data_IF_836482270052
#
_entry.id   IF_836482270052
#
_cell.length_a   1.000
_cell.length_b   1.000
_cell.length_c   1.000
_cell.angle_alpha   90.00
_cell.angle_beta   90.00
_cell.angle_gamma   90.00
#
_symmetry.space_group_name_H-M   'P 1'
#
loop_
_entity.id
_entity.type
_entity.pdbx_description
1 polymer ?
#
# COMPACT_ATOMS: atom_id res chain seq x y z
N UNK A 1 -10.92 -2.62 -28.70
CA UNK A 1 -10.44 -1.98 -29.85
C UNK A 1 -10.96 -1.07 -30.12
N UNK A 2 -10.03 0.26 -29.85
CA UNK A 2 -10.63 1.56 -30.31
C UNK A 2 -9.68 1.76 -31.84
N UNK A 3 -10.29 1.90 -32.91
CA UNK A 3 -10.40 2.39 -34.06
C UNK A 3 -9.01 3.64 -34.21
N UNK A 4 -7.84 3.05 -34.37
CA UNK A 4 -6.97 4.39 -34.49
C UNK A 4 -7.19 5.46 -35.51
N UNK A 5 -7.42 6.99 -34.51
CA UNK A 5 -7.73 7.97 -35.17
C UNK A 5 -6.49 8.37 -36.30
N UNK A 6 -6.37 9.13 -37.66
CA UNK A 6 -5.59 9.37 -38.55
C UNK A 6 -5.00 11.08 -37.73
N UNK A 7 -5.53 11.06 -36.69
CA UNK A 7 -5.38 13.07 -36.26
C UNK A 7 -5.00 12.73 -34.90
N UNK A 8 -4.35 11.13 -34.23
CA UNK A 8 -3.74 11.52 -33.07
C UNK A 8 -2.43 11.50 -32.88
N UNK A 9 -2.07 12.56 -32.64
CA UNK A 9 -0.43 13.38 -32.24
C UNK A 9 0.22 12.55 -31.26
N UNK A 10 1.08 12.14 -30.61
CA UNK A 10 1.88 11.78 -29.99
C UNK A 10 2.46 13.72 -29.42
N UNK A 11 2.39 13.43 -28.24
CA UNK A 11 2.47 14.86 -27.70
C UNK A 11 4.05 14.09 -26.85
N UNK A 12 5.19 15.12 -26.79
CA UNK A 12 6.50 14.99 -26.00
C UNK A 12 6.25 16.01 -25.29
N UNK A 13 6.91 16.06 -23.88
CA UNK A 13 6.87 16.98 -23.21
C UNK A 13 7.65 16.92 -22.41
N UNK A 14 8.84 18.20 -22.17
CA UNK A 14 10.43 18.13 -21.54
C UNK A 14 9.79 19.48 -21.07
N UNK A 15 10.20 18.45 -19.76
CA UNK A 15 9.71 19.28 -18.30
C UNK A 15 10.61 20.03 -17.80
N UNK A 16 11.54 21.08 -17.31
CA UNK A 16 12.90 21.89 -17.02
C UNK A 16 12.37 22.12 -15.63
N UNK A 17 13.16 21.53 -14.34
CA UNK A 17 12.99 21.93 -13.22
C UNK A 17 14.04 23.05 -12.47
N UNK A 18 14.67 23.56 -13.62
CA UNK A 18 15.39 24.40 -13.16
C UNK A 18 15.13 25.89 -13.39
N UNK A 19 14.61 26.53 -12.26
CA UNK A 19 14.55 27.49 -11.79
C UNK A 19 15.96 27.72 -11.19
N UNK A 20 16.50 28.73 -11.29
CA UNK A 20 18.32 29.43 -10.96
C UNK A 20 18.15 29.60 -9.18
N UNK A 21 18.07 28.44 -8.17
CA UNK A 21 18.08 28.61 -6.88
C UNK A 21 18.87 27.48 -6.33
N UNK A 22 20.22 28.01 -5.99
CA UNK A 22 20.84 27.43 -5.13
C UNK A 22 21.39 25.84 -5.08
N UNK A 23 22.17 25.76 -5.29
CA UNK A 23 23.03 23.96 -5.46
C UNK A 23 22.49 23.09 -5.03
N UNK A 24 21.77 23.08 -3.83
CA UNK A 24 20.51 21.52 -2.97
C UNK A 24 19.33 21.37 -3.60
N UNK A 25 19.10 21.68 -4.62
CA UNK A 25 17.40 21.11 -4.83
C UNK A 25 17.00 19.88 -4.97
N UNK A 26 16.62 18.85 -3.60
CA UNK A 26 16.43 17.35 -3.69
C UNK A 26 15.43 16.75 -4.71
N UNK A 27 15.85 15.87 -5.10
CA UNK A 27 14.98 15.05 -6.51
C UNK A 27 13.48 15.20 -6.15
N UNK A 28 13.05 15.52 -5.01
CA UNK A 28 11.16 15.62 -4.50
C UNK A 28 10.80 16.75 -5.20
N UNK A 29 11.61 18.07 -5.58
CA UNK A 29 10.89 19.04 -6.54
C UNK A 29 10.44 18.54 -7.99
N UNK A 30 11.55 17.77 -8.62
CA UNK A 30 11.20 17.05 -10.13
C UNK A 30 10.05 16.58 -10.23
N UNK A 31 9.70 15.45 -9.44
CA UNK A 31 8.75 14.34 -9.11
C UNK A 31 7.23 15.45 -9.56
N UNK A 32 7.34 16.53 -8.28
CA UNK A 32 6.35 17.38 -8.15
C UNK A 32 5.79 18.50 -9.37
N UNK A 33 7.32 19.00 -10.01
CA UNK A 33 7.42 19.31 -11.11
C UNK A 33 6.73 18.52 -12.45
N UNK A 34 6.67 17.36 -12.62
CA UNK A 34 6.07 16.24 -13.46
C UNK A 34 4.45 15.90 -13.18
N UNK A 35 4.67 16.37 -11.70
CA UNK A 35 3.19 15.69 -11.10
C UNK A 35 2.13 16.46 -11.73
N UNK A 36 2.39 17.90 -11.15
CA UNK A 36 1.69 19.43 -11.32
C UNK A 36 1.50 19.32 -12.95
N UNK A 37 2.55 19.47 -13.72
CA UNK A 37 2.22 19.25 -15.11
C UNK A 37 1.29 18.32 -15.91
N UNK A 38 1.42 17.15 -15.29
CA UNK A 38 0.49 15.84 -15.69
C UNK A 38 -1.11 16.01 -15.47
N UNK A 39 -1.09 16.96 -14.10
CA UNK A 39 -2.28 17.13 -13.71
C UNK A 39 -2.71 18.53 -14.45
N UNK A 40 -2.28 19.31 -14.69
CA UNK A 40 -2.58 20.39 -15.28
C UNK A 40 -3.03 19.85 -16.86
N UNK A 41 -2.67 19.09 -17.61
CA UNK A 41 -2.95 19.17 -19.33
C UNK A 41 -4.25 18.26 -19.07
N UNK A 42 -3.91 17.25 -17.93
CA UNK A 42 -5.18 16.35 -17.39
C UNK A 42 -6.56 17.35 -17.54
N UNK A 43 -6.16 18.16 -16.56
CA UNK A 43 -7.43 19.01 -16.49
C UNK A 43 -7.88 20.09 -17.44
N UNK A 44 -6.97 20.09 -18.19
CA UNK A 44 -7.14 20.99 -19.83
C UNK A 44 -7.87 20.03 -20.97
N UNK A 45 -7.75 18.86 -20.44
CA UNK A 45 -7.97 18.12 -22.32
C UNK A 45 -9.61 17.46 -21.38
N UNK A 46 -9.81 17.56 -19.80
CA UNK A 46 -11.29 17.23 -19.20
C UNK A 46 -11.79 19.06 -19.58
N UNK A 47 -11.64 20.11 -19.34
CA UNK A 47 -12.52 21.51 -19.35
C UNK A 47 -12.50 21.21 -21.26
N UNK A 48 -11.53 21.26 -22.21
CA UNK A 48 -11.50 21.23 -23.43
C UNK A 48 -12.95 20.03 -24.02
N UNK A 49 -12.95 18.69 -23.28
CA UNK A 49 -13.79 18.12 -23.62
C UNK A 49 -13.20 17.21 -25.12
N UNK A 50 -11.64 17.21 -24.56
CA UNK A 50 -11.27 16.32 -25.84
C UNK A 50 -11.66 15.02 -26.36
N UNK A 51 -12.12 15.08 -27.52
CA UNK A 51 -12.85 13.66 -27.96
C UNK A 51 -12.39 12.50 -27.55
N UNK A 52 -12.43 11.33 -27.31
CA UNK A 52 -12.14 10.53 -27.31
C UNK A 52 -13.37 9.15 -28.28
N UNK A 53 -13.14 8.08 -28.73
CA UNK A 53 -13.92 7.26 -29.16
C UNK A 53 -14.36 6.30 -28.01
N UNK A 54 -15.75 6.33 -28.21
CA UNK A 54 -16.36 5.26 -27.04
C UNK A 54 -16.85 3.87 -27.38
N UNK A 55 -17.41 3.32 -26.84
CA UNK A 55 -16.82 1.69 -27.04
C UNK A 55 -18.09 1.50 -28.19
N UNK A 56 -18.83 1.75 -28.75
CA UNK A 56 -19.84 2.37 -29.78
C UNK A 56 -19.17 3.05 -30.80
N UNK A 57 -18.43 3.49 -31.15
CA UNK A 57 -17.51 3.96 -32.04
C UNK A 57 -17.50 5.00 -32.19
N UNK A 58 -18.62 5.94 -31.30
CA UNK A 58 -19.17 6.92 -31.26
C UNK A 58 -17.98 8.24 -30.77
N UNK A 59 -17.84 9.47 -30.98
CA UNK A 59 -17.08 10.44 -30.26
C UNK A 59 -17.57 11.05 -29.34
N UNK A 60 -17.04 11.11 -28.34
CA UNK A 60 -18.11 11.72 -27.01
C UNK A 60 -16.19 13.02 -26.42
N UNK A 61 -17.00 13.77 -25.39
CA UNK A 61 -15.96 14.25 -24.67
C UNK A 61 -15.29 13.74 -23.89
N UNK A 62 -13.72 13.37 -23.55
CA UNK A 62 -13.37 12.61 -22.09
C UNK A 62 -13.58 12.55 -21.52
N UNK A 63 -13.55 11.64 -20.41
CA UNK A 63 -13.92 11.35 -18.60
C UNK A 63 -12.76 10.69 -17.79
N UNK A 64 -12.31 11.59 -16.69
CA UNK A 64 -11.34 10.61 -16.20
C UNK A 64 -10.86 9.42 -16.24
N UNK A 65 -12.00 8.59 -16.14
CA UNK A 65 -11.71 6.70 -16.74
C UNK A 65 -11.29 6.27 -17.77
N UNK A 66 -10.98 7.32 -18.92
CA UNK A 66 -10.39 7.48 -20.03
C UNK A 66 -8.95 7.45 -19.76
N UNK A 67 -8.61 8.54 -18.94
CA UNK A 67 -6.97 8.93 -19.06
C UNK A 67 -6.58 7.29 -17.87
N UNK A 68 -4.87 7.26 -18.22
CA UNK A 68 -4.13 6.55 -17.54
C UNK A 68 -3.21 6.96 -17.08
N UNK A 69 -2.31 7.07 -16.16
CA UNK A 69 -0.90 7.53 -15.96
C UNK A 69 -0.02 6.32 -15.89
N UNK A 70 0.69 6.11 -16.82
CA UNK A 70 1.60 4.80 -16.69
C UNK A 70 3.15 5.47 -16.08
N UNK A 71 3.28 4.65 -15.34
CA UNK A 71 4.79 4.63 -14.62
C UNK A 71 5.60 3.29 -14.62
N UNK A 72 7.19 3.51 -14.88
CA UNK A 72 7.62 1.85 -14.74
C UNK A 72 7.48 1.54 -13.37
N UNK A 73 7.39 2.30 -11.70
CA UNK A 73 7.29 1.85 -10.43
C UNK A 73 6.55 2.69 -10.19
N UNK A 74 5.16 2.88 -10.36
CA UNK A 74 4.40 3.68 -9.07
C UNK A 74 4.80 4.23 -7.88
N UNK A 75 4.75 2.87 -6.84
CA UNK A 75 4.95 2.83 -5.55
C UNK A 75 4.79 4.23 -4.84
N UNK A 76 5.87 4.90 -4.32
CA UNK A 76 5.16 5.64 -3.08
C UNK A 76 5.37 7.55 -4.05
N UNK A 77 5.77 7.14 -5.39
CA UNK A 77 5.77 7.98 -6.63
C UNK A 77 3.95 8.58 -6.82
N UNK A 78 2.99 7.29 -7.01
CA UNK A 78 1.75 7.62 -7.31
C UNK A 78 1.13 9.15 -6.16
N UNK A 79 1.50 8.79 -5.14
CA UNK A 79 0.82 10.02 -3.78
C UNK A 79 1.21 11.25 -4.56
N UNK A 80 2.68 11.43 -5.15
CA UNK A 80 2.70 12.57 -5.76
C UNK A 80 1.73 13.12 -6.85
N UNK A 81 1.29 12.74 -7.53
CA UNK A 81 0.76 12.20 -8.99
C UNK A 81 -0.89 12.44 -8.56
N UNK A 82 -1.07 12.01 -7.51
CA UNK A 82 -2.48 11.85 -6.83
C UNK A 82 -2.74 13.28 -5.86
N UNK A 83 -2.05 13.93 -5.18
CA UNK A 83 -1.60 15.01 -4.94
C UNK A 83 -2.33 15.87 -5.79
N UNK A 84 -1.17 16.16 -6.98
CA UNK A 84 -1.63 17.32 -8.22
C UNK A 84 -2.73 16.61 -8.67
N UNK A 85 -3.21 15.77 -8.89
CA UNK A 85 -4.60 15.74 -9.30
C UNK A 85 -5.94 16.15 -8.19
N UNK A 86 -5.58 16.02 -7.19
CA UNK A 86 -6.61 16.12 -5.98
C UNK A 86 -6.54 18.16 -5.74
N UNK A 87 -5.50 18.87 -6.19
CA UNK A 87 -5.21 20.04 -6.28
C UNK A 87 -6.45 20.83 -7.46
N UNK A 88 -6.30 19.87 -8.62
CA UNK A 88 -7.43 20.17 -9.71
C UNK A 88 -8.69 20.01 -9.50
N UNK A 89 -8.99 19.25 -8.60
CA UNK A 89 -10.17 17.92 -8.77
C UNK A 89 -10.59 17.26 -9.72
N UNK A 90 -9.18 16.64 -9.70
CA UNK A 90 -9.58 15.22 -10.83
C UNK A 90 -9.29 13.88 -9.95
N UNK A 91 -10.46 13.02 -10.15
CA UNK A 91 -10.48 12.11 -9.35
C UNK A 91 -9.45 11.42 -10.09
N UNK A 92 -8.81 10.28 -8.63
CA UNK A 92 -7.65 9.95 -9.59
C UNK A 92 -7.75 8.17 -8.81
N UNK A 93 -7.60 7.32 -9.24
CA UNK A 93 -7.43 6.09 -8.35
C UNK A 93 -5.76 5.28 -8.91
N UNK A 94 -5.13 4.62 -7.79
CA UNK A 94 -3.96 4.17 -8.06
C UNK A 94 -3.94 3.01 -6.77
N UNK A 95 -3.26 1.49 -7.59
CA UNK A 95 -2.68 0.49 -6.84
C UNK A 95 -1.29 0.88 -5.84
N UNK A 96 -1.74 1.41 -4.48
CA UNK A 96 0.15 1.44 -3.89
C UNK A 96 0.42 -0.16 -3.99
N UNK A 97 1.13 -0.61 -4.15
CA UNK A 97 1.88 -1.59 -4.62
C UNK A 97 3.13 -1.37 -3.48
N UNK A 98 3.60 -1.80 -2.43
CA UNK A 98 4.74 -1.72 -1.91
C UNK A 98 4.31 -1.48 -0.42
N UNK A 99 3.66 -0.68 0.81
CA UNK A 99 3.55 -0.30 1.55
C UNK A 99 2.27 -0.90 2.77
N UNK A 100 1.49 -1.12 1.60
CA UNK A 100 0.00 -1.85 2.59
C UNK A 100 0.54 -2.46 3.99
N UNK A 101 1.44 -3.66 3.83
CA UNK A 101 1.67 -4.11 5.19
C UNK A 101 2.33 -3.19 6.13
N UNK A 102 2.92 -1.97 5.65
CA UNK A 102 3.76 -1.45 6.33
C UNK A 102 2.99 -0.29 7.32
N UNK A 103 1.62 0.21 6.27
CA UNK A 103 0.41 1.03 7.30
C UNK A 103 0.49 0.92 8.54
N UNK A 104 0.79 1.72 9.53
CA UNK A 104 0.17 1.32 10.71
C UNK A 104 -1.30 0.45 11.28
N UNK A 105 -2.25 0.70 10.16
CA UNK A 105 -3.56 -0.36 10.99
C UNK A 105 -3.23 -1.61 10.41
N UNK A 106 -2.51 -1.78 9.37
CA UNK A 106 -2.19 -2.74 8.97
C UNK A 106 -1.08 -3.83 9.95
N UNK A 107 0.14 -3.30 10.05
CA UNK A 107 1.34 -3.55 11.08
C UNK A 107 0.93 -3.93 12.49
N UNK A 108 -0.51 -2.98 12.97
CA UNK A 108 -0.75 -3.24 14.36
C UNK A 108 -1.49 -4.40 14.05
N UNK A 109 -2.50 -4.82 13.29
CA UNK A 109 -3.13 -6.03 13.09
C UNK A 109 -2.47 -7.32 13.04
N UNK A 110 -1.66 -7.08 12.37
CA UNK A 110 -0.47 -7.85 11.99
C UNK A 110 0.08 -8.69 13.21
N UNK A 111 0.80 -7.57 13.90
CA UNK A 111 1.30 -7.58 15.58
C UNK A 111 0.08 -8.03 16.48
N UNK A 112 -0.84 -7.78 16.35
CA UNK A 112 -1.81 -8.43 16.83
C UNK A 112 -2.25 -9.76 16.82
N UNK A 113 -2.21 -10.19 15.33
CA UNK A 113 -2.88 -12.03 15.11
C UNK A 113 -1.44 -12.35 15.73
N UNK A 114 -0.27 -12.42 15.21
CA UNK A 114 0.57 -12.78 16.16
C UNK A 114 0.87 -13.22 17.27
N UNK A 115 0.55 -12.30 17.96
CA UNK A 115 0.33 -12.01 19.68
C UNK A 115 -0.93 -13.04 20.33
N UNK A 116 -1.83 -12.99 19.49
CA UNK A 116 -3.16 -13.90 19.45
C UNK A 116 -2.37 -15.33 19.04
N UNK A 117 -2.02 -15.70 18.44
CA UNK A 117 -1.04 -16.98 18.04
C UNK A 117 -0.02 -17.45 18.95
N UNK A 118 0.75 -16.38 19.29
CA UNK A 118 1.34 -16.73 20.11
C UNK A 118 2.09 -15.24 20.92
N UNK A 119 1.48 -15.12 22.28
CA UNK A 119 2.52 -13.89 22.81
C UNK A 119 3.76 -13.51 23.46
N UNK A 120 4.74 -15.34 23.19
CA UNK A 120 5.91 -14.88 23.37
C UNK A 120 7.05 -14.06 22.59
N UNK A 121 6.17 -13.72 21.64
CA UNK A 121 7.12 -12.82 20.79
C UNK A 121 7.08 -11.44 21.33
N UNK A 122 8.07 -10.70 21.34
CA UNK A 122 8.62 -9.28 22.11
C UNK A 122 8.40 -8.48 21.01
N UNK A 123 8.65 -8.37 19.94
CA UNK A 123 8.57 -7.74 18.96
C UNK A 123 7.39 -7.08 18.57
N UNK A 124 6.04 -8.12 18.70
CA UNK A 124 4.98 -7.68 17.97
C UNK A 124 3.86 -7.39 19.28
N UNK A 125 4.08 -8.02 20.52
CA UNK A 125 3.82 -7.89 21.51
C UNK A 125 4.13 -6.06 21.89
N UNK A 126 5.41 -5.83 21.78
CA UNK A 126 5.60 -4.59 22.15
C UNK A 126 5.17 -3.87 21.59
N UNK A 127 5.09 -4.10 20.14
CA UNK A 127 3.94 -2.99 18.93
C UNK A 127 2.81 -3.20 19.02
N UNK A 128 1.98 -4.12 19.48
CA UNK A 128 0.50 -3.70 19.56
C UNK A 128 0.24 -2.64 21.10
N UNK A 129 0.93 -3.12 22.18
CA UNK A 129 1.31 -2.14 23.65
C UNK A 129 1.12 -0.87 23.17
N UNK A 130 2.63 -0.03 22.06
CA UNK A 130 2.50 0.81 22.04
C UNK A 130 1.50 1.96 20.84
N UNK A 131 1.13 0.68 20.71
CA UNK A 131 0.09 1.28 19.55
C UNK A 131 -1.28 2.10 19.75
N UNK A 132 -1.74 2.94 19.27
CA UNK A 132 -2.63 3.75 19.33
C UNK A 132 -3.82 3.16 20.27
N UNK A 133 -4.09 1.79 19.98
CA UNK A 133 -5.00 1.19 20.35
C UNK A 133 -5.16 0.82 21.83
N UNK A 134 -3.76 0.74 22.47
CA UNK A 134 -3.25 0.45 24.15
C UNK A 134 -2.72 1.26 24.69
N UNK A 135 -1.63 2.42 24.14
CA UNK A 135 -1.36 3.71 24.53
C UNK A 135 -0.32 3.82 25.40
N UNK A 136 0.41 2.53 25.44
CA UNK A 136 1.48 2.15 26.80
C UNK A 136 2.88 3.39 26.11
N UNK A 137 3.43 3.63 27.20
CA UNK A 137 4.32 4.66 26.92
C UNK A 137 5.81 4.00 27.25
N UNK A 138 6.89 4.75 26.83
CA UNK A 138 8.06 3.69 26.85
C UNK A 138 8.67 3.50 27.91
N UNK A 139 8.50 4.68 28.84
CA UNK A 139 8.59 4.49 30.07
C UNK A 139 8.12 3.69 31.10
N UNK A 140 6.65 3.36 31.05
CA UNK A 140 5.50 2.04 31.30
C UNK A 140 5.75 0.66 31.10
N UNK A 141 6.26 0.89 29.96
CA UNK A 141 7.27 -0.51 29.38
C UNK A 141 8.42 -0.72 29.85
N UNK A 142 9.24 -0.18 30.23
CA UNK A 142 10.14 -0.22 31.00
C UNK A 142 10.29 -0.48 32.19
N UNK A 143 9.06 0.16 33.30
CA UNK A 143 8.54 -0.28 34.47
C UNK A 143 8.50 -2.40 34.46
N UNK A 144 7.08 -2.12 33.63
CA UNK A 144 6.84 -3.46 33.03
C UNK A 144 8.30 -4.71 33.03
N UNK A 145 9.01 -4.55 32.28
CA UNK A 145 10.59 -5.02 31.79
C UNK A 145 11.22 -5.47 33.06
N UNK A 146 11.23 -4.09 34.23
CA UNK A 146 11.72 -3.86 35.20
C UNK A 146 11.38 -5.44 36.34
N UNK A 147 10.27 -5.42 36.01
CA UNK A 147 9.69 -6.95 37.14
C UNK A 147 10.31 -8.20 36.54
N UNK A 148 10.82 -8.71 35.82
CA UNK A 148 11.47 -9.41 35.46
C UNK A 148 12.32 -8.95 33.97
N UNK A 149 13.78 -9.09 34.03
CA UNK A 149 14.71 -8.76 33.19
C UNK A 149 15.38 -9.93 32.07
N UNK A 150 14.98 -11.46 32.85
CA UNK A 150 15.69 -12.15 31.98
C UNK A 150 14.53 -13.27 31.29
N UNK A 151 13.13 -12.85 31.56
CA UNK A 151 12.33 -14.32 30.69
C UNK A 151 11.71 -13.46 29.71
N UNK A 152 10.56 -13.50 28.60
CA UNK A 152 9.70 -12.94 27.26
C UNK A 152 9.23 -11.48 27.84
N UNK A 153 8.77 -10.81 27.42
CA UNK A 153 8.17 -9.74 27.82
C UNK A 153 6.87 -9.80 28.41
N UNK A 154 6.73 -10.95 27.64
CA UNK A 154 5.30 -11.76 28.57
C UNK A 154 5.12 -12.07 29.52
N UNK A 155 6.28 -12.68 30.09
CA UNK A 155 6.46 -12.93 31.55
C UNK A 155 6.43 -11.81 32.63
N UNK A 156 7.17 -10.75 32.35
CA UNK A 156 7.33 -9.42 32.89
C UNK A 156 5.77 -9.07 33.12
N UNK A 157 5.03 -8.93 31.88
CA UNK A 157 3.78 -8.69 31.77
C UNK A 157 2.64 -9.56 33.26
N UNK A 158 3.02 -10.47 33.43
CA UNK A 158 1.89 -11.69 34.01
C UNK A 158 2.73 -10.85 35.22
N UNK A 159 4.21 -10.55 35.71
CA UNK A 159 4.70 -10.37 36.84
C UNK A 159 4.25 -8.69 37.45
N UNK A 160 3.36 -8.16 36.45
CA UNK A 160 2.89 -6.72 36.56
C UNK A 160 1.57 -6.82 37.16
N UNK A 161 1.46 -5.89 38.46
CA UNK A 161 0.25 -6.17 39.15
C UNK A 161 -1.18 -4.92 38.26
N UNK A 162 -0.71 -4.10 37.40
CA UNK A 162 -1.52 -3.17 36.84
C UNK A 162 -2.47 -3.06 36.49
N UNK A 163 -3.41 -2.62 36.66
CA UNK A 163 -4.65 -1.93 36.11
C UNK A 163 -4.68 -2.41 34.51
N UNK A 164 -3.73 -1.38 34.04
CA UNK A 164 -3.77 -1.22 32.35
C UNK A 164 -3.13 -2.60 32.19
N UNK A 165 -2.12 -3.26 32.39
CA UNK A 165 -1.63 -4.51 32.11
C UNK A 165 -2.63 -5.35 32.34
N UNK A 166 -3.78 -5.49 33.50
CA UNK A 166 -4.14 -6.84 33.66
C UNK A 166 -5.63 -6.29 32.81
N UNK A 167 -6.04 -5.04 32.56
CA UNK A 167 -6.99 -4.95 31.07
C UNK A 167 -6.52 -5.45 29.99
N UNK A 168 -5.64 -5.11 29.31
CA UNK A 168 -4.52 -6.04 28.44
C UNK A 168 -4.35 -7.26 28.63
N UNK A 169 -4.09 -7.86 29.38
CA UNK A 169 -4.34 -9.49 29.50
C UNK A 169 -5.77 -10.25 29.42
N UNK A 170 -6.68 -9.72 29.94
CA UNK A 170 -7.82 -10.04 29.74
C UNK A 170 -8.59 -10.01 28.41
N UNK A 171 -8.13 -8.50 27.46
CA UNK A 171 -8.75 -8.85 26.26
C UNK A 171 -7.95 -9.64 25.65
N UNK A 172 -6.40 -9.84 25.53
CA UNK A 172 -5.35 -10.80 24.92
C UNK A 172 -5.93 -12.00 25.37
N UNK A 173 -6.75 -12.39 26.05
CA UNK A 173 -7.32 -13.88 26.51
C UNK A 173 -8.53 -14.05 25.95
N UNK A 174 -9.47 -13.08 25.96
CA UNK A 174 -10.50 -13.32 25.19
C UNK A 174 -10.51 -13.29 23.41
N UNK A 175 -9.05 -12.52 23.19
CA UNK A 175 -9.03 -13.03 21.71
C UNK A 175 -8.50 -14.29 21.62
N UNK A 176 -7.61 -14.93 22.37
CA UNK A 176 -7.03 -16.15 21.75
C UNK A 176 -8.30 -17.26 21.69
N UNK A 177 -9.49 -17.32 23.24
CA UNK A 177 -9.85 -18.52 23.15
C UNK A 177 -11.24 -18.12 21.79
N UNK A 178 -11.17 -16.60 21.40
CA UNK A 178 -11.81 -16.36 20.19
C UNK A 178 -11.19 -16.89 19.33
N UNK A 179 -10.10 -17.15 18.83
CA UNK A 179 -8.87 -17.41 17.97
C UNK A 179 -9.35 -19.00 17.89
N UNK A 180 -10.05 -19.82 19.03
CA UNK A 180 -9.72 -21.58 19.15
C UNK A 180 -10.78 -21.63 18.29
N UNK A 181 -11.94 -20.57 18.02
CA UNK A 181 -13.16 -21.18 17.47
C UNK A 181 -13.79 -20.65 16.36
N UNK A 182 -12.98 -19.45 15.60
CA UNK A 182 -13.57 -18.74 14.57
C UNK A 182 -12.09 -18.81 13.51
N UNK A 183 -12.86 -18.71 12.45
CA UNK A 183 -11.86 -18.83 10.93
C UNK A 183 -11.54 -17.30 11.16
N UNK A 184 -10.28 -17.23 10.25
CA UNK A 184 -9.34 -15.93 10.44
C UNK A 184 -10.35 -14.72 9.68
N UNK A 185 -10.98 -14.65 9.21
CA UNK A 185 -11.41 -13.31 8.55
C UNK A 185 -12.62 -13.24 9.87
N UNK A 186 -13.37 -14.22 10.41
CA UNK A 186 -14.78 -13.94 11.64
C UNK A 186 -13.39 -13.58 12.78
N UNK A 187 -12.39 -13.92 13.07
CA UNK A 187 -11.47 -13.49 14.06
C UNK A 187 -11.04 -11.80 13.77
N UNK A 188 -10.51 -11.66 12.27
CA UNK A 188 -10.37 -10.43 12.25
C UNK A 188 -11.06 -8.88 12.04
N UNK A 189 -12.50 -9.69 12.12
CA UNK A 189 -13.57 -8.57 12.29
C UNK A 189 -14.10 -8.41 13.84
N UNK A 190 -13.79 -9.75 14.68
CA UNK A 190 -13.90 -9.50 15.95
C UNK A 190 -13.16 -9.03 16.51
N UNK A 191 -11.79 -8.88 16.32
CA UNK A 191 -10.85 -8.11 16.47
C UNK A 191 -11.02 -6.44 16.73
N UNK A 192 -11.61 -6.47 15.25
CA UNK A 192 -11.98 -5.07 14.87
C UNK A 192 -13.29 -4.01 15.59
N UNK A 193 -14.10 -4.66 15.87
CA UNK A 193 -14.89 -4.04 16.85
C UNK A 193 -14.38 -4.14 18.16
N UNK A 194 -14.08 -5.55 18.96
CA UNK A 194 -13.57 -5.31 20.32
C UNK A 194 -12.45 -4.41 20.51
N UNK A 195 -11.77 -3.81 19.84
CA UNK A 195 -10.75 -2.87 19.77
C UNK A 195 -11.08 -1.98 19.18
N UNK A 196 -11.88 -1.84 18.45
CA UNK A 196 -12.85 -0.44 17.61
C UNK A 196 -12.02 -0.08 16.75
N UNK A 197 -10.42 -0.46 15.46
CA UNK A 197 -9.64 -0.45 14.93
C UNK A 197 -10.48 0.50 13.42
N UNK A 198 -11.50 0.14 13.38
CA UNK A 198 -11.94 1.29 12.33
C UNK A 198 -12.42 2.09 12.92
N UNK A 199 -12.37 2.45 13.79
CA UNK A 199 -12.68 4.12 14.83
C UNK A 199 -11.57 4.32 15.30
N UNK A 200 -10.33 3.81 15.90
CA UNK A 200 -9.14 4.56 15.69
C UNK A 200 -8.91 5.00 14.54
N UNK A 201 -8.50 4.16 13.81
CA UNK A 201 -7.43 4.64 12.55
C UNK A 201 -8.47 5.48 11.66
N UNK A 202 -9.79 5.33 11.60
CA UNK A 202 -10.56 6.02 11.13
C UNK A 202 -10.28 7.98 11.08
N UNK A 203 -10.29 7.98 12.34
CA UNK A 203 -10.19 9.34 12.98
C UNK A 203 -8.54 9.69 12.60
N UNK A 204 -7.75 9.00 11.99
CA UNK A 204 -6.31 9.33 11.73
C UNK A 204 -6.43 10.29 10.58
N UNK A 205 -5.29 10.93 10.27
CA UNK A 205 -4.75 11.30 8.69
C UNK A 205 -5.29 10.24 7.98
N UNK A 206 -6.12 10.40 6.65
CA UNK A 206 -6.14 9.24 5.57
C UNK A 206 -7.18 8.67 5.85
N UNK A 207 -7.83 8.55 7.23
CA UNK A 207 -8.97 7.99 7.47
C UNK A 207 -9.71 6.51 7.02
N UNK A 208 -10.23 7.48 5.78
CA UNK A 208 -10.95 6.52 4.99
C UNK A 208 -10.33 5.13 4.31
N UNK A 209 -9.10 5.61 4.00
CA UNK A 209 -7.76 4.72 3.12
C UNK A 209 -7.61 3.77 4.31
N UNK A 210 -7.42 3.80 5.61
CA UNK A 210 -7.31 3.10 6.57
C UNK A 210 -7.93 1.89 6.79
N UNK A 211 -9.48 2.35 6.91
CA UNK A 211 -10.46 1.76 6.83
C UNK A 211 -10.29 0.89 5.50
N UNK A 212 -10.28 1.29 4.54
CA UNK A 212 -10.64 0.10 3.60
C UNK A 212 -9.16 -0.65 3.45
N UNK A 213 -8.21 -0.48 4.27
CA UNK A 213 -7.07 -1.10 4.42
C UNK A 213 -7.52 -2.20 5.60
N UNK A 214 -7.89 -2.22 6.26
CA UNK A 214 -8.57 -2.91 7.31
C UNK A 214 -9.83 -3.70 6.47
N UNK A 215 -10.58 -3.51 5.84
CA UNK A 215 -11.48 -4.32 4.96
C UNK A 215 -10.76 -5.06 4.07
N UNK A 216 -9.65 -4.91 3.61
CA UNK A 216 -8.75 -5.65 2.21
C UNK A 216 -8.01 -6.65 2.90
N UNK A 217 -7.66 -6.48 4.08
CA UNK A 217 -7.16 -7.36 5.09
C UNK A 217 -8.21 -8.84 5.06
N UNK A 218 -8.93 -8.13 5.30
CA UNK A 218 -10.13 -9.11 5.61
C UNK A 218 -10.60 -9.80 4.17
N UNK A 219 -10.71 -9.58 3.41
CA UNK A 219 -10.76 -10.20 2.07
C UNK A 219 -9.46 -10.84 1.52
N UNK A 220 -8.34 -10.70 2.00
CA UNK A 220 -7.42 -11.56 2.15
C UNK A 220 -7.20 -12.71 2.74
N UNK A 221 -7.97 -12.97 3.97
CA UNK A 221 -8.40 -14.08 4.86
C UNK A 221 -9.29 -14.68 4.21
N UNK A 222 -10.54 -13.72 3.62
CA UNK A 222 -11.72 -14.92 3.11
C UNK A 222 -10.77 -15.71 1.40
N UNK A 223 -10.32 -14.98 0.75
CA UNK A 223 -9.50 -15.62 -0.49
C UNK A 223 -8.24 -17.00 0.28
N UNK A 224 -7.94 -16.74 1.37
CA UNK A 224 -6.94 -17.71 2.01
C UNK A 224 -8.35 -18.96 1.98
N UNK A 225 -8.67 -18.85 2.77
CA UNK A 225 -10.01 -19.51 3.40
C UNK A 225 -10.68 -20.52 1.79
N UNK A 226 -11.29 -19.72 1.14
CA UNK A 226 -11.59 -20.21 0.17
C UNK A 226 -10.67 -20.92 -1.20
N UNK A 227 -9.42 -21.04 -0.33
CA UNK A 227 -7.92 -21.91 -1.42
C UNK A 227 -8.41 -23.28 -0.06
N UNK A 228 -9.15 -23.09 0.42
CA UNK A 228 -8.71 -24.88 1.45
C UNK A 228 -7.95 -24.72 2.68
N UNK A 229 -6.69 -23.27 2.75
CA UNK A 229 -6.37 -23.17 3.65
C UNK A 229 -7.12 -22.95 4.95
N UNK A 230 -6.89 -23.35 6.55
CA UNK A 230 -6.78 -22.90 7.32
C UNK A 230 -6.29 -22.46 8.83
N UNK A 231 -6.67 -21.83 9.22
CA UNK A 231 -5.96 -21.90 10.79
C UNK A 231 -4.73 -19.99 10.78
N UNK A 232 -5.08 -19.77 12.15
CA UNK A 232 -4.64 -18.46 12.10
C UNK A 232 -2.99 -18.49 11.67
N UNK A 233 -1.81 -19.39 12.67
CA UNK A 233 -0.58 -19.89 12.01
C UNK A 233 -0.62 -19.91 10.83
N UNK A 234 -1.05 -20.53 9.96
CA UNK A 234 -1.00 -20.95 8.42
C UNK A 234 -1.05 -19.20 8.11
N UNK A 235 -2.18 -18.63 8.14
CA UNK A 235 -2.74 -17.07 7.49
C UNK A 235 -0.89 -16.77 7.82
N UNK A 236 -1.20 -16.18 9.01
CA UNK A 236 0.58 -15.27 9.10
C UNK A 236 1.88 -15.57 8.33
N UNK A 237 2.02 -17.56 8.73
CA UNK A 237 3.27 -17.75 7.25
C UNK A 237 3.12 -17.13 6.37
N UNK A 238 1.88 -17.52 5.69
CA UNK A 238 1.79 -17.50 4.43
C UNK A 238 1.86 -15.76 4.33
N UNK A 239 1.34 -14.56 5.09
CA UNK A 239 1.20 -12.98 4.70
C UNK A 239 2.92 -12.94 4.90
N UNK A 240 3.67 -13.34 6.22
CA UNK A 240 4.84 -13.17 6.07
C UNK A 240 5.73 -13.60 5.00
N UNK A 241 5.79 -14.75 3.88
CA UNK A 241 5.72 -14.48 2.62
C UNK A 241 5.67 -13.57 2.06
N UNK A 242 4.62 -13.45 1.62
CA UNK A 242 3.76 -12.26 0.91
C UNK A 242 4.81 -11.01 1.41
N UNK A 243 4.88 -10.62 2.28
CA UNK A 243 5.80 -9.28 2.86
C UNK A 243 7.15 -9.41 2.30
N UNK A 244 7.82 -10.79 2.84
CA UNK A 244 9.03 -11.23 2.22
C UNK A 244 9.18 -11.34 0.88
N UNK A 245 8.35 -11.37 -0.20
CA UNK A 245 8.62 -11.37 -1.50
C UNK A 245 7.99 -10.51 -2.05
N UNK A 246 7.57 -9.13 -1.30
CA UNK A 246 7.19 -7.69 -1.64
C UNK A 246 6.30 -7.85 -2.54
N UNK A 247 5.03 -8.10 -2.37
CA UNK A 247 3.92 -8.52 -3.11
C UNK A 247 2.45 -8.47 -1.61
N UNK A 248 2.65 -7.11 -2.29
CA UNK A 248 1.26 -6.46 -1.53
C UNK A 248 -0.43 -6.94 -1.85
N UNK A 249 -1.07 -7.17 -1.02
CA UNK A 249 -2.53 -7.11 -2.17
C UNK A 249 -2.87 -5.60 -2.55
N UNK A 250 -2.98 -5.97 -3.82
CA UNK A 250 -4.04 -4.32 -4.69
C UNK A 250 -4.70 -3.58 -3.92
N UNK A 251 -4.84 -2.52 -3.13
CA UNK A 251 -5.44 -2.18 -2.35
C UNK A 251 -5.89 -1.09 -3.71
N UNK A 252 -7.25 -0.87 -4.04
CA UNK A 252 -7.88 0.20 -4.79
C UNK A 252 -7.94 0.81 -3.79
N UNK A 253 -7.29 2.05 -3.83
CA UNK A 253 -6.91 3.55 -2.94
C UNK A 253 -8.57 3.73 -3.25
N UNK A 254 -9.75 4.29 -2.50
CA UNK A 254 -10.83 5.07 -3.29
C UNK A 254 -11.11 6.41 -3.70
N UNK A 255 -10.64 6.84 -5.07
CA UNK A 255 -11.27 7.63 -5.71
C UNK A 255 -12.35 6.35 -6.38
N UNK A 256 -13.18 6.81 -6.48
CA UNK A 256 -14.94 6.12 -6.44
C UNK A 256 -14.32 5.48 -8.19
N UNK A 257 -15.41 4.46 -8.61
CA UNK A 257 -15.38 4.06 -9.73
C UNK A 257 -15.50 5.59 -10.76
N UNK A 258 -14.37 5.92 -11.42
CA UNK A 258 -14.67 6.80 -12.38
C UNK A 258 -13.20 7.95 -12.48
N UNK A 259 -12.01 7.80 -11.92
CA UNK A 259 -11.29 8.71 -12.48
C UNK A 259 -10.08 8.07 -12.89
N UNK A 260 -9.21 9.09 -13.14
CA UNK A 260 -7.59 9.14 -14.00
C UNK A 260 -7.14 7.63 -12.53
N UNK A 261 -6.42 7.17 -14.05
CA UNK A 261 -6.06 5.56 -13.20
C UNK A 261 -4.48 5.52 -13.13
N UNK A 262 -3.98 5.26 -12.16
CA UNK A 262 -2.14 4.97 -12.54
C UNK A 262 -2.01 3.53 -12.15
N UNK A 263 -1.33 2.90 -12.97
CA UNK A 263 -0.61 1.75 -12.61
C UNK A 263 0.78 1.42 -13.25
N UNK A 264 1.42 0.75 -13.45
CA UNK A 264 2.75 0.35 -13.73
C UNK A 264 2.58 -0.35 -15.53
N UNK A 265 3.52 0.49 -16.04
CA UNK A 265 3.46 -0.62 -17.62
C UNK A 265 3.11 -1.77 -17.47
N UNK A 266 3.91 -2.77 -16.50
CA UNK A 266 3.65 -4.15 -16.56
C UNK A 266 2.39 -4.63 -16.85
N UNK A 267 1.22 -3.97 -15.51
CA UNK A 267 -0.09 -4.04 -15.67
C UNK A 267 -0.89 -3.93 -17.01
N UNK A 268 -0.11 -2.43 -17.50
CA UNK A 268 -1.10 -2.09 -18.39
C UNK A 268 -1.05 -3.04 -19.46
N UNK A 269 -0.24 -3.96 -19.92
CA UNK A 269 -0.17 -5.10 -20.70
C UNK A 269 -1.65 -5.94 -21.03
N UNK A 270 -1.96 -5.75 -22.03
CA UNK A 270 -2.83 -6.01 -22.61
C UNK A 270 -4.65 -5.38 -21.92
N UNK A 271 -4.48 -4.23 -21.76
CA UNK A 271 -5.15 -3.20 -21.19
C UNK A 271 -5.53 -2.20 -22.34
N UNK A 272 -6.13 -1.44 -22.46
CA UNK A 272 -5.75 -0.51 -24.09
C UNK A 272 -6.85 0.73 -23.09
N UNK A 273 -6.64 1.97 -23.22
CA UNK A 273 -7.05 3.45 -23.15
C UNK A 273 -6.81 4.64 -24.19
N UNK A 274 -8.26 5.61 -24.02
CA UNK A 274 -7.90 6.32 -24.60
C UNK A 274 -7.23 7.71 -25.23
N UNK A 275 -6.47 7.81 -23.64
CA UNK A 275 -5.82 8.49 -23.92
C UNK A 275 -4.68 8.22 -22.13
N UNK A 276 -3.52 8.12 -22.70
CA UNK A 276 -2.64 7.13 -22.13
C UNK A 276 -0.96 8.81 -21.85
N UNK A 277 -0.74 9.04 -20.46
CA UNK A 277 0.30 9.24 -20.16
C UNK A 277 1.72 8.87 -19.66
N UNK A 278 2.78 8.68 -19.85
CA UNK A 278 3.67 7.96 -20.03
C UNK A 278 4.77 8.53 -19.08
N UNK A 279 4.60 8.85 -17.65
CA UNK A 279 5.51 9.24 -16.62
C UNK A 279 6.89 8.78 -16.19
N UNK A 280 7.46 9.50 -15.24
CA UNK A 280 8.85 9.18 -14.98
C UNK A 280 9.81 8.60 -15.84
N UNK A 281 9.84 8.93 -16.93
CA UNK A 281 10.87 8.60 -18.27
C UNK A 281 12.43 9.06 -17.61
N UNK A 282 12.42 9.74 -16.87
CA UNK A 282 13.88 10.11 -16.26
C UNK A 282 15.29 9.16 -16.03
N UNK A 283 14.19 8.12 -15.22
CA UNK A 283 14.71 6.71 -14.73
C UNK A 283 15.78 6.09 -15.22
N UNK A 284 16.65 6.28 -14.56
CA UNK A 284 18.15 5.78 -15.11
C UNK A 284 17.90 3.73 -15.48
N UNK A 285 17.98 2.98 -16.45
CA UNK A 285 17.88 1.49 -16.29
C UNK A 285 18.74 0.81 -15.29
N UNK A 286 18.10 0.03 -14.47
CA UNK A 286 19.19 -1.02 -13.41
C UNK A 286 20.29 -1.61 -13.96
N UNK A 287 21.26 -1.15 -13.16
CA UNK A 287 22.44 -2.14 -13.72
C UNK A 287 22.55 -3.48 -12.50
N UNK A 288 21.82 -3.65 -11.99
CA UNK A 288 21.83 -4.85 -11.06
C UNK A 288 21.69 -6.24 -11.80
N UNK A 289 20.93 -5.65 -12.98
CA UNK A 289 21.08 -7.41 -13.65
C UNK A 289 22.70 -7.69 -14.27
N UNK A 290 23.77 -6.27 -14.69
CA UNK A 290 25.16 -6.65 -14.70
C UNK A 290 25.91 -7.06 -13.63
N UNK A 291 25.27 -6.65 -12.30
CA UNK A 291 26.38 -7.13 -11.08
C UNK A 291 26.09 -8.20 -10.91
N UNK A 292 25.72 -8.85 -11.20
CA UNK A 292 25.20 -10.57 -10.68
C UNK A 292 26.66 -11.43 -10.81
N UNK A 293 26.85 -12.30 -10.29
CA UNK A 293 27.96 -13.30 -10.53
C UNK A 293 28.25 -13.59 -11.72
N UNK A 294 27.24 -14.10 -12.68
CA UNK A 294 26.82 -14.78 -14.13
C UNK A 294 26.31 -13.98 -14.95
N UNK A 295 26.45 -13.45 -16.25
CA UNK A 295 25.43 -13.07 -16.77
C UNK A 295 24.84 -14.05 -18.09
N UNK A 296 23.74 -14.13 -18.04
CA UNK A 296 23.01 -14.92 -19.01
C UNK A 296 22.32 -14.06 -20.27
N UNK A 297 23.33 -14.48 -21.49
CA UNK A 297 22.49 -13.50 -22.42
C UNK A 297 22.16 -14.89 -23.37
N UNK A 298 20.82 -14.66 -24.26
CA UNK A 298 20.01 -15.72 -24.87
C UNK A 298 21.12 -16.28 -26.25
N UNK A 299 21.75 -15.66 -27.11
CA UNK A 299 22.34 -16.03 -27.79
C UNK A 299 23.82 -16.18 -27.54
N UNK A 300 24.86 -15.58 -26.24
CA UNK A 300 25.91 -15.83 -26.44
C UNK A 300 26.43 -16.97 -25.08
N UNK A 301 24.66 -17.28 -24.45
CA UNK A 301 25.26 -18.29 -23.54
C UNK A 301 25.53 -17.85 -22.31
N UNK A 302 26.40 -18.49 -20.87
CA UNK A 302 26.73 -17.92 -19.72
C UNK A 302 28.01 -17.05 -19.73
N UNK A 303 28.00 -15.95 -19.24
CA UNK A 303 29.24 -15.64 -19.06
C UNK A 303 29.74 -15.14 -17.28
N UNK A 304 30.67 -15.58 -16.80
CA UNK A 304 30.93 -14.94 -15.49
C UNK A 304 31.44 -13.70 -15.85
N UNK A 305 31.64 -13.14 -14.77
CA UNK A 305 32.31 -11.95 -14.00
C UNK A 305 33.75 -12.09 -13.83
N UNK A 306 34.20 -11.77 -14.73
CA UNK A 306 36.22 -11.57 -14.73
C UNK A 306 36.47 -10.77 -13.31
#
# INVERSE_FOLDING_TARGET
YYPPRKDCETEFHLISAHQKSAANERPVKRLLAEARFTAQRIRQLLDEGYPVTGEDGTLRPCRPEDIVILMRSPGSRSAAFAQALAERDVPCSFEESGDFYQTPEISVTLALLEIVDNPRQDVPLIAVLRSPVFGFTPDRLAEIRSRDREGDFYDALLADGGEDVQAFLTTLTGLRDAAADMNVCRLLWHIYNTLHLPGIFGAMDEGGVRQENLVALTRHAERFESSGYRGLFAFITQLRRLIDAGQAPAVKTAGGSGGVQMMSIHKSKGLEFPIVFLCDLEHAFSRQDFDTPVLVHPALGLGPLC
#
